data_IF_375099619319
#
_entry.id   IF_375099619319
#
_cell.length_a   1.000
_cell.length_b   1.000
_cell.length_c   1.000
_cell.angle_alpha   90.00
_cell.angle_beta   90.00
_cell.angle_gamma   90.00
#
_symmetry.space_group_name_H-M   'P 1'
#
loop_
_entity.id
_entity.type
_entity.pdbx_description
1 polymer ?
#
# COMPACT_ATOMS: atom_id res chain seq x y z
N UNK A 1 -80.26 -34.60 34.01
CA UNK A 1 -80.60 -35.63 32.99
C UNK A 1 -82.18 -36.10 33.51
N UNK A 2 -81.88 -36.71 35.07
CA UNK A 2 -82.63 -37.31 36.05
C UNK A 2 -84.17 -36.38 36.25
N UNK A 3 -84.36 -35.34 36.08
CA UNK A 3 -85.50 -34.56 36.15
C UNK A 3 -86.43 -34.76 35.25
N UNK A 4 -85.95 -34.83 33.96
CA UNK A 4 -87.06 -34.66 32.52
C UNK A 4 -87.72 -36.49 32.99
N UNK A 5 -87.01 -36.95 33.00
CA UNK A 5 -87.52 -38.57 33.34
C UNK A 5 -88.76 -38.27 34.32
N UNK A 6 -88.67 -37.70 35.88
CA UNK A 6 -89.58 -37.80 36.32
C UNK A 6 -91.00 -36.84 36.25
N UNK A 7 -90.53 -35.75 35.00
CA UNK A 7 -92.01 -35.26 34.92
C UNK A 7 -92.68 -35.83 33.77
N UNK A 8 -91.79 -36.99 32.75
CA UNK A 8 -92.47 -37.57 32.05
C UNK A 8 -93.37 -38.74 32.37
N UNK A 9 -93.16 -39.14 33.34
CA UNK A 9 -93.42 -40.19 34.01
C UNK A 9 -95.04 -40.32 34.71
N UNK A 10 -94.81 -38.44 35.02
CA UNK A 10 -95.86 -37.61 35.79
C UNK A 10 -97.27 -37.45 34.44
N UNK A 11 -96.69 -37.00 33.09
CA UNK A 11 -97.11 -36.32 32.26
C UNK A 11 -97.81 -38.36 31.71
N UNK A 12 -97.77 -39.39 31.63
CA UNK A 12 -98.08 -40.09 31.04
C UNK A 12 -99.27 -41.47 31.79
N UNK A 13 -99.13 -41.19 33.14
CA UNK A 13 -99.92 -41.74 33.99
C UNK A 13 -101.07 -41.38 34.71
N UNK A 14 -101.57 -40.16 34.51
CA UNK A 14 -103.04 -39.94 34.26
C UNK A 14 -103.52 -39.79 35.11
N UNK A 15 -103.21 -40.12 36.84
CA UNK A 15 -103.97 -40.57 37.86
C UNK A 15 -104.21 -40.11 39.14
N UNK A 16 -104.52 -38.92 39.41
CA UNK A 16 -104.79 -38.74 41.09
C UNK A 16 -105.00 -39.93 41.80
N UNK A 17 -104.41 -40.74 42.59
CA UNK A 17 -105.07 -42.02 43.32
C UNK A 17 -105.15 -40.99 44.56
N UNK A 18 -106.02 -40.69 44.99
CA UNK A 18 -106.77 -40.12 46.11
C UNK A 18 -108.37 -39.54 45.80
N UNK A 19 -109.00 -39.70 44.79
CA UNK A 19 -110.36 -39.42 44.51
C UNK A 19 -111.38 -40.09 43.93
N UNK A 20 -111.82 -41.72 44.34
CA UNK A 20 -112.73 -42.47 43.78
C UNK A 20 -112.96 -43.26 44.97
N UNK A 21 -113.99 -42.66 45.79
CA UNK A 21 -115.00 -43.32 46.86
C UNK A 21 -116.08 -42.52 46.60
N UNK A 22 -116.79 -42.41 45.78
CA UNK A 22 -118.26 -41.68 45.68
C UNK A 22 -119.24 -41.68 44.62
N UNK A 23 -120.18 -42.39 44.75
CA UNK A 23 -121.31 -42.16 43.60
C UNK A 23 -120.79 -42.91 41.98
N UNK A 24 -121.38 -43.86 42.44
CA UNK A 24 -122.21 -44.15 41.43
C UNK A 24 -122.93 -45.32 41.73
N UNK A 25 -124.61 -44.62 41.79
CA UNK A 25 -125.54 -45.47 42.66
C UNK A 25 -127.23 -44.85 41.96
N UNK A 26 -128.18 -45.22 41.67
CA UNK A 26 -129.08 -44.90 40.63
C UNK A 26 -128.91 -44.55 39.60
N UNK A 27 -129.44 -44.40 38.62
CA UNK A 27 -131.01 -45.79 38.06
C UNK A 27 -130.23 -46.36 36.97
N UNK A 28 -131.20 -47.64 36.95
CA UNK A 28 -132.74 -47.84 37.07
C UNK A 28 -133.17 -49.16 37.53
N UNK A 29 -133.83 -49.25 38.10
CA UNK A 29 -134.34 -51.10 38.49
C UNK A 29 -135.86 -50.82 38.41
N UNK A 30 -136.54 -51.37 37.53
CA UNK A 30 -137.92 -51.73 37.98
C UNK A 30 -137.44 -53.35 38.31
N UNK A 31 -138.13 -53.32 39.69
CA UNK A 31 -139.35 -53.53 40.78
C UNK A 31 -140.32 -54.16 40.53
N UNK A 32 -140.41 -55.53 39.90
CA UNK A 32 -140.80 -56.04 40.60
C UNK A 32 -140.83 -57.37 41.75
N UNK A 33 -141.22 -57.05 42.68
CA UNK A 33 -140.93 -58.21 43.87
C UNK A 33 -142.04 -57.79 44.72
N UNK A 34 -142.34 -59.28 45.67
CA UNK A 34 -143.64 -59.53 46.80
C UNK A 34 -144.80 -59.07 46.39
N UNK A 35 -145.79 -60.20 46.41
CA UNK A 35 -146.88 -60.42 47.19
C UNK A 35 -146.76 -61.53 47.55
N UNK A 36 -147.16 -61.69 49.36
CA UNK A 36 -147.17 -62.60 50.17
C UNK A 36 -148.59 -62.69 50.63
N UNK A 37 -148.90 -63.67 50.18
CA UNK A 37 -150.57 -64.34 50.93
C UNK A 37 -151.25 -65.38 50.33
N UNK A 38 -151.49 -67.18 50.85
CA UNK A 38 -151.80 -67.39 52.11
C UNK A 38 -153.52 -67.30 52.93
N UNK A 39 -153.84 -68.04 52.12
CA UNK A 39 -155.01 -69.01 52.42
C UNK A 39 -155.09 -70.06 52.01
N UNK A 40 -155.10 -71.27 52.64
CA UNK A 40 -156.47 -72.04 53.06
C UNK A 40 -157.71 -72.49 52.78
N UNK A 41 -157.96 -73.73 52.60
CA UNK A 41 -158.83 -74.23 53.06
C UNK A 41 -158.67 -75.92 52.45
N UNK A 42 -158.57 -76.32 54.28
CA UNK A 42 -158.94 -78.07 53.96
C UNK A 42 -160.63 -78.19 54.11
N UNK A 43 -161.47 -78.63 54.67
CA UNK A 43 -161.11 -80.18 54.81
C UNK A 43 -162.15 -80.72 55.36
N UNK A 44 -163.18 -81.80 55.03
CA UNK A 44 -164.37 -82.60 55.50
C UNK A 44 -164.21 -84.09 54.61
N UNK A 45 -163.59 -84.60 55.35
CA UNK A 45 -164.52 -85.89 56.35
C UNK A 45 -165.62 -86.49 56.22
N UNK A 46 -165.51 -88.57 56.21
CA UNK A 46 -165.02 -88.80 57.24
C UNK A 46 -164.92 -89.90 56.87
N UNK A 47 -165.09 -91.08 57.68
CA UNK A 47 -165.02 -93.04 57.55
C UNK A 47 -166.04 -92.81 58.32
N UNK A 48 -166.92 -94.39 57.49
CA UNK A 48 -167.06 -95.37 58.14
C UNK A 48 -167.46 -96.29 57.44
N UNK A 49 -168.07 -97.49 57.49
CA UNK A 49 -167.90 -98.65 58.42
C UNK A 49 -168.57 -100.27 58.21
N UNK A 50 -167.97 -101.05 57.78
CA UNK A 50 -168.56 -102.16 57.64
C UNK A 50 -170.08 -102.61 58.38
N UNK A 51 -170.94 -103.29 57.55
CA UNK A 51 -171.42 -104.97 58.01
C UNK A 51 -172.59 -105.36 56.82
N UNK A 52 -172.68 -106.67 56.57
CA UNK A 52 -173.51 -107.16 55.98
C UNK A 52 -175.12 -107.72 56.20
N UNK A 53 -175.98 -107.31 55.72
CA UNK A 53 -177.66 -108.12 55.73
C UNK A 53 -178.46 -107.42 54.79
N UNK A 54 -178.63 -108.89 54.03
CA UNK A 54 -179.60 -109.63 53.85
C UNK A 54 -181.09 -108.91 54.32
N UNK A 55 -182.52 -109.67 54.04
CA UNK A 55 -183.61 -108.83 53.58
C UNK A 55 -184.58 -108.46 52.84
N UNK A 56 -185.21 -109.41 51.93
CA UNK A 56 -186.33 -109.56 51.10
C UNK A 56 -187.29 -108.68 50.74
N UNK A 57 -187.54 -108.40 49.39
CA UNK A 57 -189.22 -108.06 49.52
C UNK A 57 -189.61 -106.41 48.99
N UNK A 58 -190.56 -106.29 48.38
CA UNK A 58 -191.08 -106.74 46.86
C UNK A 58 -191.76 -106.15 45.56
N UNK A 59 -191.87 -105.94 45.08
CA UNK A 59 -192.66 -105.23 44.02
C UNK A 59 -191.94 -103.67 43.37
N UNK A 60 -191.86 -102.81 42.25
CA UNK A 60 -192.82 -103.81 41.18
C UNK A 60 -191.71 -104.53 39.72
N UNK A 61 -192.36 -105.29 39.13
CA UNK A 61 -190.81 -105.89 38.47
C UNK A 61 -191.62 -105.22 36.70
N UNK A 62 -190.79 -104.01 36.36
CA UNK A 62 -190.73 -103.57 34.85
C UNK A 62 -189.88 -102.46 34.25
N UNK A 63 -189.08 -101.44 35.28
CA UNK A 63 -188.08 -100.14 34.92
C UNK A 63 -186.69 -101.12 35.06
N UNK A 64 -186.93 -102.49 35.61
CA UNK A 64 -184.93 -102.52 35.79
C UNK A 64 -184.16 -103.10 34.50
N UNK A 65 -184.73 -102.96 33.86
CA UNK A 65 -184.23 -103.49 32.29
C UNK A 65 -184.02 -102.27 31.68
N UNK A 66 -184.36 -100.93 31.63
CA UNK A 66 -183.89 -99.96 31.11
C UNK A 66 -183.48 -98.97 31.95
N UNK A 67 -183.53 -99.10 33.43
CA UNK A 67 -182.07 -98.65 34.41
C UNK A 67 -180.77 -99.65 33.73
N UNK A 68 -181.11 -101.10 33.67
CA UNK A 68 -179.68 -101.82 33.21
C UNK A 68 -178.97 -101.01 31.79
N UNK A 69 -179.79 -101.15 31.03
CA UNK A 69 -179.02 -100.12 30.02
C UNK A 69 -178.78 -98.79 29.32
N UNK A 70 -179.73 -97.90 30.52
CA UNK A 70 -178.55 -96.59 30.71
C UNK A 70 -177.25 -96.57 31.45
N UNK A 71 -177.63 -97.69 32.53
CA UNK A 71 -176.33 -97.99 33.32
C UNK A 71 -174.78 -98.22 31.86
N UNK A 72 -175.05 -99.47 31.78
CA UNK A 72 -174.38 -99.41 30.87
C UNK A 72 -174.13 -98.95 29.45
N UNK A 73 -175.19 -98.17 28.96
CA UNK A 73 -174.64 -96.74 28.39
C UNK A 73 -173.77 -95.85 28.69
N UNK A 74 -173.94 -95.32 30.06
CA UNK A 74 -173.18 -94.19 30.72
C UNK A 74 -171.53 -94.94 31.06
N UNK A 75 -171.49 -96.12 31.51
CA UNK A 75 -170.69 -97.00 31.37
C UNK A 75 -169.56 -97.22 30.12
N UNK A 76 -170.12 -97.38 28.94
CA UNK A 76 -169.73 -97.00 27.99
C UNK A 76 -169.31 -96.05 27.54
N UNK A 77 -170.11 -94.54 27.93
CA UNK A 77 -169.62 -93.30 27.80
C UNK A 77 -168.54 -92.93 28.60
N UNK A 78 -168.29 -93.72 29.72
CA UNK A 78 -166.99 -93.27 30.63
C UNK A 78 -165.90 -94.31 29.97
N UNK A 79 -165.87 -95.21 29.54
CA UNK A 79 -164.64 -95.99 29.41
C UNK A 79 -164.21 -95.31 27.52
N UNK A 80 -165.36 -94.60 26.79
CA UNK A 80 -164.78 -94.00 25.99
C UNK A 80 -164.19 -92.47 26.02
N UNK A 81 -164.46 -92.18 26.76
CA UNK A 81 -164.01 -90.89 27.54
C UNK A 81 -162.51 -90.96 27.99
N UNK A 82 -162.62 -92.14 28.91
CA UNK A 82 -160.99 -92.23 29.54
C UNK A 82 -159.87 -93.09 28.31
N UNK A 83 -160.95 -94.26 27.16
CA UNK A 83 -159.96 -94.02 26.06
C UNK A 83 -159.27 -92.98 24.79
N UNK A 84 -160.27 -92.09 25.06
CA UNK A 84 -160.22 -90.85 24.57
C UNK A 84 -159.11 -89.71 25.21
N UNK A 85 -159.43 -89.95 26.39
CA UNK A 85 -157.99 -89.24 27.25
C UNK A 85 -156.91 -89.67 27.44
N UNK A 86 -157.01 -91.14 27.38
CA UNK A 86 -155.63 -91.60 26.94
C UNK A 86 -155.00 -91.71 25.91
N UNK A 87 -155.42 -91.55 24.84
CA UNK A 87 -155.25 -91.33 23.58
C UNK A 87 -154.46 -89.42 23.14
N UNK A 88 -155.44 -89.21 23.75
CA UNK A 88 -154.87 -87.42 24.25
C UNK A 88 -153.88 -87.74 25.05
N UNK A 89 -153.31 -88.04 25.97
CA UNK A 89 -152.32 -88.21 26.74
C UNK A 89 -151.40 -88.77 26.17
N UNK A 90 -151.32 -90.16 25.58
CA UNK A 90 -150.23 -90.41 24.19
C UNK A 90 -149.84 -89.61 23.18
N UNK A 91 -150.34 -88.66 23.13
CA UNK A 91 -150.24 -87.50 22.09
C UNK A 91 -149.59 -86.49 22.53
N UNK A 92 -150.23 -86.01 23.59
CA UNK A 92 -149.03 -85.12 24.29
C UNK A 92 -148.23 -85.28 24.70
N UNK A 93 -147.49 -86.91 24.87
CA UNK A 93 -146.50 -87.48 25.58
C UNK A 93 -145.40 -87.22 24.00
N UNK A 94 -145.93 -87.83 23.07
CA UNK A 94 -145.50 -87.99 21.49
C UNK A 94 -144.83 -86.36 21.49
N UNK A 95 -145.83 -85.26 21.83
CA UNK A 95 -145.51 -84.07 21.32
C UNK A 95 -144.05 -83.60 21.85
N UNK A 96 -144.46 -84.17 23.30
CA UNK A 96 -143.19 -83.63 24.84
C UNK A 96 -141.93 -83.94 24.00
N UNK A 97 -142.09 -85.62 23.41
CA UNK A 97 -141.03 -86.11 22.93
C UNK A 97 -140.09 -85.40 21.92
N UNK A 98 -140.93 -85.44 20.87
CA UNK A 98 -140.95 -84.57 19.97
C UNK A 98 -139.89 -83.32 19.94
N UNK A 99 -140.47 -82.98 21.33
CA UNK A 99 -140.02 -81.23 21.50
C UNK A 99 -138.36 -81.15 21.98
N UNK A 100 -138.73 -82.22 22.96
CA UNK A 100 -137.39 -82.22 23.82
C UNK A 100 -136.45 -82.55 23.16
N UNK A 101 -136.39 -83.65 21.67
CA UNK A 101 -135.33 -84.23 20.98
C UNK A 101 -135.41 -82.78 19.78
N UNK A 102 -136.10 -81.91 19.72
CA UNK A 102 -135.00 -80.90 18.83
C UNK A 102 -134.85 -80.15 20.15
N UNK A 103 -134.86 -79.73 21.01
CA UNK A 103 -134.41 -78.75 21.66
C UNK A 103 -132.64 -79.86 22.29
N UNK A 104 -132.55 -81.00 22.65
CA UNK A 104 -131.60 -81.57 22.50
C UNK A 104 -130.58 -81.36 21.23
N UNK A 105 -131.51 -81.38 19.93
CA UNK A 105 -130.47 -80.88 19.05
C UNK A 105 -130.31 -79.87 18.79
N UNK A 106 -131.18 -78.80 19.07
CA UNK A 106 -130.79 -77.19 19.22
C UNK A 106 -129.21 -77.09 19.84
N UNK A 107 -129.50 -77.60 20.99
CA UNK A 107 -128.52 -77.55 22.01
C UNK A 107 -126.89 -78.10 22.26
N UNK A 108 -127.21 -79.43 21.28
CA UNK A 108 -126.12 -80.17 20.54
C UNK A 108 -125.36 -79.08 19.59
N UNK A 109 -125.95 -78.42 19.09
CA UNK A 109 -125.38 -77.42 17.25
C UNK A 109 -125.10 -76.39 18.04
N UNK A 110 -125.84 -75.89 19.23
CA UNK A 110 -125.12 -74.49 20.29
C UNK A 110 -123.32 -74.85 20.59
N UNK A 111 -123.32 -76.39 21.23
CA UNK A 111 -122.44 -76.55 21.54
C UNK A 111 -121.65 -77.29 20.75
N UNK A 112 -121.48 -77.23 19.55
CA UNK A 112 -120.89 -77.57 18.45
C UNK A 112 -120.04 -76.20 17.66
N UNK A 113 -121.16 -75.38 17.90
CA UNK A 113 -120.74 -73.67 17.63
C UNK A 113 -120.08 -72.91 18.33
N UNK A 114 -120.39 -73.11 19.27
CA UNK A 114 -119.36 -72.54 20.61
C UNK A 114 -118.17 -73.36 20.88
N UNK A 115 -117.87 -74.68 20.20
CA UNK A 115 -116.38 -75.08 20.47
C UNK A 115 -115.67 -74.71 19.23
N UNK A 116 -116.23 -74.57 17.87
CA UNK A 116 -115.75 -73.70 16.61
C UNK A 116 -115.48 -72.51 17.08
N UNK A 117 -116.45 -71.49 17.90
CA UNK A 117 -116.06 -70.36 18.25
C UNK A 117 -115.02 -70.00 18.66
N UNK A 118 -114.55 -70.97 20.13
CA UNK A 118 -113.49 -71.09 20.79
C UNK A 118 -112.45 -71.21 20.40
N UNK A 119 -112.20 -72.41 19.09
CA UNK A 119 -111.29 -72.83 18.76
C UNK A 119 -110.88 -71.60 17.49
N UNK A 120 -111.51 -70.97 16.88
CA UNK A 120 -111.60 -69.97 16.42
C UNK A 120 -111.07 -68.59 16.97
N UNK A 121 -111.66 -68.46 17.74
CA UNK A 121 -110.93 -67.44 18.59
C UNK A 121 -109.28 -67.30 19.58
N UNK A 122 -109.30 -68.98 19.97
CA UNK A 122 -107.91 -69.16 19.71
C UNK A 122 -107.10 -68.82 18.92
N UNK A 123 -107.41 -69.25 17.78
CA UNK A 123 -106.30 -68.85 16.42
C UNK A 123 -106.27 -67.16 16.35
N UNK A 124 -106.71 -66.89 16.41
CA UNK A 124 -107.66 -65.41 16.03
C UNK A 124 -106.16 -64.60 17.68
N UNK A 125 -105.87 -65.55 18.41
CA UNK A 125 -105.29 -64.65 20.36
C UNK A 125 -103.85 -65.19 19.14
N UNK A 126 -103.75 -66.69 19.26
CA UNK A 126 -102.11 -67.28 18.55
C UNK A 126 -101.78 -66.09 17.51
N UNK A 127 -102.68 -65.92 15.96
CA UNK A 127 -102.19 -64.54 15.44
C UNK A 127 -102.35 -63.29 15.62
N UNK A 128 -102.95 -62.89 16.62
CA UNK A 128 -102.78 -61.67 17.60
C UNK A 128 -101.02 -61.68 18.09
N UNK A 129 -101.00 -62.56 18.81
CA UNK A 129 -99.64 -62.62 19.68
C UNK A 129 -98.22 -63.21 18.25
N UNK A 130 -98.53 -63.39 17.14
CA UNK A 130 -97.60 -63.70 15.89
C UNK A 130 -97.53 -62.08 15.57
N UNK A 131 -98.20 -62.00 15.71
CA UNK A 131 -97.94 -60.05 14.70
C UNK A 131 -97.61 -58.69 15.79
N UNK A 132 -97.96 -58.98 17.24
CA UNK A 132 -96.99 -58.65 18.81
C UNK A 132 -95.95 -58.78 18.13
N UNK A 133 -95.40 -60.00 18.70
CA UNK A 133 -94.12 -60.50 18.46
C UNK A 133 -93.52 -59.97 17.49
N UNK A 134 -93.94 -59.62 16.00
CA UNK A 134 -93.34 -59.60 14.93
C UNK A 134 -93.18 -57.93 14.72
N UNK A 135 -94.23 -57.29 15.52
CA UNK A 135 -93.81 -55.28 15.67
C UNK A 135 -92.57 -55.35 16.76
N UNK A 136 -92.59 -55.99 18.23
CA UNK A 136 -91.19 -56.05 19.11
C UNK A 136 -90.11 -56.55 18.21
N UNK A 137 -89.85 -57.80 17.63
CA UNK A 137 -88.61 -58.01 16.77
C UNK A 137 -88.16 -56.60 16.21
N UNK A 138 -89.27 -55.75 15.38
CA UNK A 138 -88.88 -54.99 14.32
C UNK A 138 -88.96 -53.27 14.76
N UNK A 139 -89.27 -53.25 15.94
CA UNK A 139 -88.73 -52.24 17.18
C UNK A 139 -86.99 -52.19 17.63
N UNK A 140 -87.16 -53.50 18.10
CA UNK A 140 -85.96 -53.84 18.29
C UNK A 140 -84.69 -54.00 16.95
N UNK A 141 -84.80 -54.27 15.61
CA UNK A 141 -84.20 -53.64 14.55
C UNK A 141 -83.70 -52.61 14.34
N UNK A 142 -85.21 -51.75 14.29
CA UNK A 142 -85.31 -50.29 13.89
C UNK A 142 -84.35 -49.49 15.35
N UNK A 143 -84.24 -49.91 16.64
CA UNK A 143 -83.38 -49.18 17.36
C UNK A 143 -81.94 -49.36 17.28
N UNK A 144 -81.73 -51.01 16.79
CA UNK A 144 -80.03 -51.29 16.48
C UNK A 144 -79.96 -50.10 14.80
N UNK A 145 -80.67 -50.61 13.92
CA UNK A 145 -80.33 -49.91 13.06
C UNK A 145 -80.13 -48.20 13.38
N UNK A 146 -80.98 -47.72 13.75
CA UNK A 146 -80.07 -46.42 14.38
C UNK A 146 -79.57 -45.88 15.39
N UNK A 147 -79.15 -46.92 15.96
CA UNK A 147 -77.55 -46.81 16.99
C UNK A 147 -76.48 -47.33 16.23
N UNK A 148 -76.36 -48.33 15.01
CA UNK A 148 -75.39 -48.40 14.41
C UNK A 148 -75.14 -47.17 13.14
N UNK A 149 -76.36 -46.39 12.69
CA UNK A 149 -76.53 -45.42 12.10
C UNK A 149 -75.66 -44.44 12.27
N UNK A 150 -75.92 -43.87 13.94
CA UNK A 150 -75.21 -42.79 14.57
C UNK A 150 -73.78 -43.47 14.55
N UNK A 151 -73.21 -44.11 15.19
CA UNK A 151 -72.26 -44.90 15.09
C UNK A 151 -70.72 -44.55 13.60
N UNK A 152 -72.06 -44.93 12.80
CA UNK A 152 -71.42 -44.40 11.49
C UNK A 152 -71.18 -42.71 11.42
N UNK A 153 -72.44 -42.44 11.28
CA UNK A 153 -72.50 -41.02 11.02
C UNK A 153 -71.17 -39.97 11.70
N UNK A 154 -70.90 -40.92 13.20
CA UNK A 154 -70.02 -40.31 14.08
C UNK A 154 -68.55 -40.44 13.62
N UNK A 155 -68.37 -42.33 13.03
CA UNK A 155 -66.86 -42.09 12.11
C UNK A 155 -66.41 -41.45 11.43
N UNK A 156 -67.62 -40.92 10.18
CA UNK A 156 -67.73 -40.38 9.32
C UNK A 156 -67.08 -38.55 9.69
N UNK A 157 -67.99 -38.23 10.26
CA UNK A 157 -68.05 -36.35 10.85
C UNK A 157 -65.96 -36.46 11.30
N UNK A 158 -65.39 -37.38 11.93
CA UNK A 158 -64.36 -37.85 12.75
C UNK A 158 -63.24 -37.94 11.50
N UNK A 159 -63.56 -38.53 10.27
CA UNK A 159 -63.05 -38.48 9.70
C UNK A 159 -62.78 -37.45 8.12
N UNK A 160 -64.07 -36.84 8.00
CA UNK A 160 -64.17 -35.41 7.31
C UNK A 160 -63.31 -34.17 7.94
N UNK A 161 -63.25 -34.08 9.38
CA UNK A 161 -62.78 -33.51 10.30
C UNK A 161 -60.72 -33.96 9.84
N UNK A 162 -60.23 -35.71 10.50
CA UNK A 162 -59.31 -35.97 10.02
C UNK A 162 -58.46 -35.29 8.79
N UNK A 163 -59.95 -35.51 7.38
CA UNK A 163 -59.26 -35.12 5.87
C UNK A 163 -58.66 -33.58 5.59
N UNK A 164 -59.78 -32.91 6.52
CA UNK A 164 -59.28 -31.92 6.71
C UNK A 164 -58.42 -30.73 7.11
N UNK A 165 -58.24 -31.43 8.30
CA UNK A 165 -56.82 -31.36 9.44
C UNK A 165 -55.64 -31.79 8.39
N UNK A 166 -55.22 -33.10 8.09
CA UNK A 166 -54.17 -33.51 6.82
C UNK A 166 -54.57 -32.04 5.84
N UNK A 167 -55.42 -31.95 4.81
CA UNK A 167 -55.72 -30.81 4.22
C UNK A 167 -54.50 -29.49 4.40
N UNK A 168 -55.01 -28.79 5.32
CA UNK A 168 -54.43 -27.81 5.79
C UNK A 168 -53.18 -28.03 5.95
N UNK A 169 -52.78 -29.08 6.80
CA UNK A 169 -51.28 -29.38 7.10
C UNK A 169 -50.45 -29.44 5.64
N UNK A 170 -51.25 -30.20 4.96
CA UNK A 170 -50.51 -30.56 3.65
C UNK A 170 -50.38 -29.16 2.43
N UNK A 171 -51.38 -28.06 2.84
CA UNK A 171 -51.64 -27.53 2.29
C UNK A 171 -50.38 -26.05 2.65
N UNK A 172 -49.89 -26.02 4.26
CA UNK A 172 -49.19 -25.40 4.41
C UNK A 172 -47.69 -25.96 4.32
N UNK A 173 -47.45 -27.42 4.20
CA UNK A 173 -46.28 -28.15 3.70
C UNK A 173 -45.82 -27.44 2.31
N UNK A 174 -46.95 -27.65 1.53
CA UNK A 174 -46.44 -26.79 0.43
C UNK A 174 -46.00 -25.72 0.14
N UNK A 175 -46.70 -24.37 1.16
CA UNK A 175 -46.16 -23.27 1.13
C UNK A 175 -44.77 -23.03 1.80
N UNK A 176 -44.51 -23.94 2.42
CA UNK A 176 -43.49 -23.92 3.26
C UNK A 176 -42.44 -24.32 2.04
N UNK A 177 -42.50 -25.57 1.11
CA UNK A 177 -41.83 -25.90 0.31
C UNK A 177 -41.20 -25.44 -0.63
N UNK A 178 -42.68 -24.08 -1.38
CA UNK A 178 -42.19 -23.14 -2.48
C UNK A 178 -41.65 -21.75 -1.87
N UNK A 179 -41.92 -21.94 -0.22
CA UNK A 179 -40.86 -20.64 -0.05
C UNK A 179 -39.23 -21.12 0.22
N UNK A 180 -38.83 -22.68 0.39
CA UNK A 180 -37.64 -22.91 0.83
C UNK A 180 -36.90 -23.11 -1.22
N UNK A 181 -38.09 -23.57 -2.01
CA UNK A 181 -37.33 -23.44 -3.37
C UNK A 181 -37.10 -21.88 -3.79
N UNK A 182 -38.10 -21.20 -3.84
CA UNK A 182 -37.78 -19.64 -3.95
C UNK A 182 -36.42 -18.95 -3.48
N UNK A 183 -35.63 -19.14 -2.32
CA UNK A 183 -34.69 -19.31 -1.69
C UNK A 183 -33.74 -20.02 -2.37
N UNK A 184 -33.75 -21.17 -2.41
CA UNK A 184 -32.61 -22.27 -3.18
C UNK A 184 -32.53 -21.95 -5.02
N UNK A 185 -33.26 -20.96 -4.90
CA UNK A 185 -33.03 -19.98 -6.77
C UNK A 185 -32.43 -18.92 -5.98
N UNK A 186 -32.52 -18.17 -4.97
CA UNK A 186 -32.17 -16.83 -5.01
C UNK A 186 -30.36 -17.40 -4.35
N UNK A 187 -30.48 -18.45 -3.97
CA UNK A 187 -28.98 -18.96 -3.58
C UNK A 187 -27.97 -19.78 -4.53
N UNK A 188 -28.54 -20.19 -5.48
CA UNK A 188 -28.03 -20.44 -6.99
C UNK A 188 -27.84 -18.89 -7.37
N UNK A 189 -28.42 -17.94 -7.56
CA UNK A 189 -28.18 -16.79 -8.28
C UNK A 189 -26.85 -16.24 -7.78
N UNK A 190 -27.06 -16.23 -6.46
CA UNK A 190 -25.77 -15.65 -5.48
C UNK A 190 -24.62 -16.47 -5.76
N UNK A 191 -24.23 -17.80 -5.75
CA UNK A 191 -23.13 -18.93 -6.30
C UNK A 191 -22.68 -18.39 -7.70
N UNK A 192 -23.94 -18.34 -8.65
CA UNK A 192 -22.97 -18.24 -9.87
C UNK A 192 -22.72 -16.22 -9.91
N UNK A 193 -23.19 -15.53 -9.46
CA UNK A 193 -22.69 -14.49 -9.34
C UNK A 193 -20.87 -14.27 -8.40
N UNK A 194 -20.85 -14.84 -7.09
CA UNK A 194 -19.89 -15.48 -6.71
C UNK A 194 -18.26 -16.01 -7.46
N UNK A 195 -19.07 -16.85 -7.98
CA UNK A 195 -18.37 -18.00 -9.02
C UNK A 195 -17.36 -16.99 -10.41
N UNK A 196 -18.27 -16.00 -10.94
CA UNK A 196 -18.34 -15.14 -12.03
C UNK A 196 -17.19 -13.98 -11.37
N UNK A 197 -17.67 -13.61 -9.90
CA UNK A 197 -16.38 -13.06 -9.28
C UNK A 197 -15.18 -13.17 -9.33
N UNK A 198 -15.19 -14.78 -8.47
CA UNK A 198 -13.99 -15.51 -8.61
C UNK A 198 -13.06 -15.91 -10.05
N UNK A 199 -13.35 -15.97 -10.79
CA UNK A 199 -13.69 -16.28 -12.44
C UNK A 199 -12.59 -14.63 -12.87
N UNK A 200 -13.24 -13.55 -12.43
CA UNK A 200 -12.70 -12.00 -13.15
C UNK A 200 -11.55 -11.83 -12.03
N UNK A 201 -11.73 -12.01 -10.95
CA UNK A 201 -10.62 -11.97 -9.88
C UNK A 201 -8.97 -12.67 -10.12
N UNK A 202 -9.62 -14.59 -10.55
CA UNK A 202 -8.64 -15.02 -11.19
C UNK A 202 -7.95 -14.54 -12.39
N UNK A 203 -8.72 -14.03 -13.14
CA UNK A 203 -7.82 -13.65 -15.00
C UNK A 203 -6.95 -12.07 -14.04
N UNK A 204 -8.27 -11.46 -13.02
CA UNK A 204 -7.23 -10.23 -13.17
C UNK A 204 -5.73 -10.36 -12.56
N UNK A 205 -6.20 -11.08 -11.56
CA UNK A 205 -4.45 -12.09 -10.60
C UNK A 205 -3.82 -12.28 -11.76
N UNK A 206 -4.02 -12.81 -13.16
CA UNK A 206 -2.76 -13.64 -13.54
C UNK A 206 -2.60 -12.42 -14.61
N UNK A 207 -3.22 -11.43 -14.92
CA UNK A 207 -2.57 -10.14 -15.32
C UNK A 207 -1.93 -9.45 -14.80
N UNK A 208 -1.68 -9.36 -13.23
CA UNK A 208 -1.05 -8.46 -12.28
C UNK A 208 0.41 -9.42 -11.93
N UNK A 209 -0.45 -10.87 -12.04
CA UNK A 209 1.27 -11.05 -11.95
C UNK A 209 1.88 -11.09 -13.31
N UNK A 210 1.45 -11.43 -14.13
CA UNK A 210 2.44 -11.58 -15.52
C UNK A 210 3.08 -9.82 -15.50
N UNK A 211 2.16 -8.73 -14.66
CA UNK A 211 2.90 -7.12 -15.67
C UNK A 211 3.55 -7.38 -14.50
N UNK A 212 4.03 -8.38 -13.02
CA UNK A 212 4.95 -8.19 -12.24
C UNK A 212 6.35 -8.59 -12.56
N UNK A 213 5.67 -9.78 -13.29
CA UNK A 213 6.74 -10.40 -13.82
C UNK A 213 7.77 -9.69 -14.80
N UNK A 214 7.23 -9.59 -15.42
CA UNK A 214 7.90 -8.46 -16.71
C UNK A 214 8.57 -7.43 -16.29
N UNK A 215 7.86 -6.18 -15.06
CA UNK A 215 8.91 -5.32 -14.35
C UNK A 215 9.63 -5.75 -13.81
N UNK A 216 9.81 -7.23 -13.03
CA UNK A 216 11.20 -7.89 -11.91
C UNK A 216 12.19 -7.97 -13.66
N UNK A 217 11.61 -8.05 -14.86
CA UNK A 217 12.45 -8.43 -15.95
C UNK A 217 13.12 -7.54 -16.46
N UNK A 218 12.39 -6.64 -16.73
CA UNK A 218 13.21 -5.40 -16.72
C UNK A 218 13.64 -4.55 -15.61
N UNK A 219 13.44 -4.54 -14.33
CA UNK A 219 14.67 -3.97 -13.12
C UNK A 219 15.83 -4.46 -13.11
N UNK A 220 15.72 -5.97 -13.39
CA UNK A 220 17.01 -6.50 -13.77
C UNK A 220 17.41 -6.51 -14.88
N UNK A 221 17.59 -6.30 -15.83
CA UNK A 221 17.89 -5.69 -16.68
C UNK A 221 18.77 -3.98 -16.63
N UNK A 222 17.83 -3.23 -15.93
CA UNK A 222 18.12 -1.85 -15.70
C UNK A 222 19.18 -1.85 -14.45
N UNK A 223 19.23 -3.02 -13.78
CA UNK A 223 20.31 -3.39 -12.43
C UNK A 223 21.60 -3.90 -13.44
N UNK A 224 21.53 -4.59 -14.41
CA UNK A 224 22.78 -5.38 -15.15
C UNK A 224 23.23 -4.05 -15.69
N UNK A 225 22.66 -3.12 -16.29
CA UNK A 225 22.89 -2.11 -17.45
C UNK A 225 23.71 -0.87 -16.74
N UNK A 226 23.17 -0.55 -15.09
CA UNK A 226 23.77 0.10 -14.02
C UNK A 226 25.14 -0.30 -13.80
N UNK A 227 25.17 -1.96 -13.53
CA UNK A 227 26.58 -3.03 -12.79
C UNK A 227 27.20 -2.40 -14.27
N UNK A 228 27.33 -2.28 -15.07
CA UNK A 228 28.09 -2.58 -16.76
C UNK A 228 28.49 -1.10 -16.82
N UNK A 229 27.39 0.27 -15.98
CA UNK A 229 27.77 1.48 -15.94
C UNK A 229 29.22 2.16 -15.18
N UNK A 230 28.36 1.30 -13.91
CA UNK A 230 29.05 1.33 -12.57
C UNK A 230 30.58 0.89 -12.82
N UNK A 231 31.23 0.02 -13.63
CA UNK A 231 32.54 -0.99 -13.81
C UNK A 231 32.91 -0.23 -14.91
N UNK A 232 32.27 0.57 -15.62
CA UNK A 232 32.59 1.67 -16.74
C UNK A 232 33.07 3.03 -16.11
N UNK A 233 32.68 3.66 -15.33
CA UNK A 233 33.05 4.82 -14.28
C UNK A 233 34.08 4.71 -13.39
N UNK A 234 34.59 3.67 -12.53
CA UNK A 234 35.11 3.20 -11.83
C UNK A 234 36.54 2.77 -12.29
N UNK A 235 36.40 2.24 -13.72
CA UNK A 235 37.78 2.10 -14.74
C UNK A 235 38.31 4.17 -15.19
N UNK A 236 37.16 4.42 -15.37
CA UNK A 236 37.45 5.65 -15.99
C UNK A 236 38.37 6.30 -14.80
N UNK A 237 36.95 6.21 -13.99
CA UNK A 237 38.38 6.95 -12.77
C UNK A 237 39.62 6.98 -11.93
N UNK A 238 39.83 5.23 -12.20
CA UNK A 238 41.51 5.05 -12.17
C UNK A 238 42.48 5.53 -13.30
N UNK A 239 42.00 5.19 -14.48
CA UNK A 239 42.60 6.22 -15.60
C UNK A 239 42.70 7.20 -15.64
N UNK A 240 42.07 8.46 -15.18
CA UNK A 240 41.84 9.57 -14.99
C UNK A 240 42.74 10.03 -13.43
N UNK A 241 42.88 9.06 -12.34
CA UNK A 241 44.01 9.35 -11.58
C UNK A 241 44.90 8.58 -11.82
N UNK A 242 45.51 7.98 -12.59
CA UNK A 242 46.99 7.60 -13.21
C UNK A 242 47.67 8.73 -14.27
N UNK A 243 46.51 9.31 -14.45
CA UNK A 243 46.66 10.86 -15.68
C UNK A 243 46.87 11.79 -14.89
N UNK A 244 46.28 12.05 -13.67
CA UNK A 244 46.55 12.89 -12.79
C UNK A 244 48.07 12.84 -11.84
N UNK A 245 48.20 11.65 -11.59
CA UNK A 245 50.15 11.20 -11.32
C UNK A 245 50.51 11.17 -12.34
N UNK A 246 50.64 11.20 -13.38
CA UNK A 246 51.88 11.58 -14.23
C UNK A 246 52.24 12.99 -14.65
N UNK A 247 50.45 13.86 -14.24
CA UNK A 247 50.34 15.11 -14.83
C UNK A 247 51.95 15.95 -13.53
N UNK A 248 50.72 15.42 -12.25
CA UNK A 248 51.80 15.52 -11.12
C UNK A 248 53.46 15.70 -11.20
N UNK A 249 53.96 14.54 -11.84
CA UNK A 249 55.10 14.17 -12.11
C UNK A 249 55.91 15.44 -12.85
N UNK A 250 55.23 15.42 -14.12
CA UNK A 250 55.48 15.87 -15.42
C UNK A 250 55.98 17.29 -14.83
N UNK A 251 54.50 17.73 -14.04
CA UNK A 251 54.78 19.17 -13.99
C UNK A 251 55.90 19.96 -12.37
N UNK A 252 56.50 18.08 -11.97
CA UNK A 252 57.73 18.35 -10.99
C UNK A 252 59.06 18.36 -11.75
N UNK A 253 58.72 17.63 -12.44
CA UNK A 253 60.42 17.51 -13.64
C UNK A 253 60.47 18.77 -14.56
N UNK A 254 59.14 19.55 -15.30
CA UNK A 254 59.45 20.60 -15.65
C UNK A 254 59.38 22.32 -14.46
N UNK A 255 59.40 21.99 -13.41
CA UNK A 255 59.79 22.92 -11.80
C UNK A 255 61.44 22.53 -12.04
N UNK A 256 61.62 21.67 -11.91
CA UNK A 256 63.23 20.76 -11.68
C UNK A 256 64.17 21.68 -12.80
N UNK A 257 63.86 21.02 -13.88
CA UNK A 257 64.56 21.27 -15.21
C UNK A 257 64.23 23.32 -15.03
N UNK A 258 63.20 23.76 -14.72
CA UNK A 258 63.47 25.58 -14.72
C UNK A 258 64.15 25.82 -14.10
N UNK A 259 64.58 25.18 -12.87
CA UNK A 259 65.29 25.34 -11.36
C UNK A 259 66.70 25.08 -12.49
N UNK A 260 67.05 24.23 -12.76
CA UNK A 260 68.01 23.50 -13.17
C UNK A 260 68.99 24.66 -14.59
N UNK A 261 68.01 25.20 -15.81
CA UNK A 261 67.90 26.23 -16.74
C UNK A 261 68.22 27.24 -15.92
N UNK A 262 67.38 27.85 -14.79
CA UNK A 262 68.27 28.86 -14.55
C UNK A 262 69.30 29.23 -13.37
N UNK A 263 69.52 27.76 -13.01
CA UNK A 263 70.94 27.96 -12.64
C UNK A 263 72.12 27.61 -13.59
N UNK A 264 71.92 27.39 -14.43
CA UNK A 264 72.56 27.63 -15.73
C UNK A 264 73.22 28.80 -16.76
N UNK A 265 71.53 29.37 -16.32
CA UNK A 265 72.14 30.58 -16.78
C UNK A 265 72.22 31.50 -15.82
N UNK A 266 72.48 31.69 -14.50
CA UNK A 266 72.90 32.39 -13.41
C UNK A 266 74.68 32.20 -14.12
N UNK A 267 74.71 30.81 -13.88
CA UNK A 267 76.85 30.46 -14.06
C UNK A 267 77.36 31.01 -15.34
N UNK A 268 76.67 31.11 -16.26
CA UNK A 268 76.69 31.51 -17.78
C UNK A 268 77.08 33.14 -17.67
N UNK A 269 75.65 33.51 -17.01
CA UNK A 269 76.63 35.05 -16.79
C UNK A 269 77.19 35.37 -15.75
N UNK A 270 77.48 34.81 -14.60
CA UNK A 270 78.52 34.70 -13.71
C UNK A 270 79.95 34.41 -14.84
N UNK A 271 80.48 33.62 -15.68
CA UNK A 271 80.96 33.09 -16.51
C UNK A 271 81.17 33.99 -17.32
N UNK A 272 80.58 34.33 -17.92
CA UNK A 272 80.78 35.61 -18.84
C UNK A 272 80.83 36.73 -18.34
N UNK A 273 80.80 37.41 -17.10
CA UNK A 273 80.83 38.17 -16.41
C UNK A 273 82.68 38.19 -15.88
N UNK A 274 83.42 36.83 -15.47
CA UNK A 274 84.46 36.60 -15.46
C UNK A 274 85.10 37.00 -16.64
N UNK A 275 84.63 36.01 -17.56
CA UNK A 275 85.47 36.34 -18.94
C UNK A 275 85.17 37.79 -19.49
N UNK A 276 84.62 38.54 -19.32
CA UNK A 276 84.55 40.15 -19.59
C UNK A 276 85.95 41.05 -18.65
N UNK A 277 85.75 40.35 -17.74
CA UNK A 277 86.73 41.27 -16.40
C UNK A 277 88.44 40.69 -16.72
N UNK A 278 88.32 39.24 -17.13
CA UNK A 278 89.81 39.41 -17.80
C UNK A 278 90.41 39.75 -19.39
N UNK A 279 89.37 39.53 -20.17
CA UNK A 279 89.81 40.54 -21.23
C UNK A 279 89.88 41.79 -21.02
N UNK A 280 89.29 42.60 -20.11
CA UNK A 280 89.20 44.02 -20.07
C UNK A 280 90.74 44.39 -19.43
N UNK A 281 91.67 42.94 -18.42
CA UNK A 281 92.52 43.25 -17.72
C UNK A 281 93.49 42.62 -18.46
N UNK A 282 92.97 41.47 -19.76
CA UNK A 282 94.07 41.51 -20.76
C UNK A 282 94.49 42.92 -21.63
N UNK A 283 93.47 43.40 -21.89
CA UNK A 283 93.38 44.73 -22.94
C UNK A 283 94.09 45.97 -22.17
N UNK A 284 94.25 46.18 -21.24
CA UNK A 284 94.92 46.81 -19.60
C UNK A 284 96.66 46.15 -20.02
N UNK A 285 96.93 44.94 -19.53
CA UNK A 285 97.75 44.47 -19.67
C UNK A 285 98.68 44.69 -21.12
N UNK A 286 97.92 44.42 -22.16
CA UNK A 286 98.60 44.99 -23.45
C UNK A 286 99.11 46.54 -23.71
N UNK A 287 98.07 47.52 -22.95
CA UNK A 287 97.95 48.26 -23.44
C UNK A 287 99.05 48.82 -22.35
N UNK A 288 99.90 48.17 -21.07
CA UNK A 288 100.91 48.43 -20.54
C UNK A 288 102.14 47.93 -21.08
N UNK A 289 101.78 46.90 -21.79
CA UNK A 289 103.10 45.71 -22.32
C UNK A 289 103.74 46.80 -23.61
N UNK A 290 102.79 47.73 -24.54
CA UNK A 290 103.11 48.51 -25.61
C UNK A 290 103.08 50.03 -25.03
N UNK A 291 103.00 50.17 -23.84
CA UNK A 291 103.38 51.28 -23.28
C UNK A 291 105.05 51.12 -23.22
N UNK A 292 105.19 50.10 -22.07
CA UNK A 292 106.60 49.65 -21.99
C UNK A 292 107.70 49.42 -22.98
N UNK A 293 107.25 48.50 -24.35
CA UNK A 293 107.97 48.66 -25.59
C UNK A 293 107.92 49.81 -26.67
N UNK A 294 107.41 50.89 -25.96
CA UNK A 294 107.39 52.12 -26.38
C UNK A 294 108.58 52.75 -25.51
N UNK A 295 108.27 52.66 -24.29
CA UNK A 295 109.38 53.36 -23.20
C UNK A 295 110.79 52.53 -23.76
N UNK A 296 110.81 51.48 -24.21
CA UNK A 296 112.37 50.89 -24.29
C UNK A 296 112.86 51.27 -25.82
N UNK A 297 111.88 51.41 -26.82
CA UNK A 297 112.29 51.78 -27.93
C UNK A 297 113.02 53.27 -27.57
N UNK A 298 112.42 54.30 -27.10
CA UNK A 298 113.08 55.62 -26.64
C UNK A 298 114.17 55.36 -26.49
N UNK A 299 114.58 54.50 -25.11
CA UNK A 299 115.74 54.21 -24.96
C UNK A 299 116.92 53.84 -25.65
N UNK A 300 116.38 52.81 -26.65
CA UNK A 300 116.94 52.40 -27.61
C UNK A 300 117.61 53.21 -28.31
N UNK A 301 116.81 54.59 -28.58
CA UNK A 301 117.14 55.39 -29.61
C UNK A 301 118.05 56.84 -29.24
N UNK A 302 118.07 56.75 -27.68
CA UNK A 302 118.62 57.67 -26.49
C UNK A 302 119.75 56.90 -27.15
N UNK A 303 120.34 55.50 -26.06
CA UNK A 303 121.21 54.91 -26.66
C UNK A 303 122.08 55.00 -27.79
N UNK A 304 121.63 55.24 -28.74
CA UNK A 304 121.96 55.02 -30.56
C UNK A 304 122.66 56.23 -30.60
N UNK A 305 121.68 57.28 -29.91
CA UNK A 305 122.56 59.01 -30.06
C UNK A 305 123.76 58.67 -28.94
N UNK A 306 124.22 58.29 -28.02
CA UNK A 306 125.25 58.37 -27.40
C UNK A 306 125.96 57.81 -27.78
N UNK A 307 125.90 56.59 -28.65
CA UNK A 307 126.59 55.89 -29.44
C UNK A 307 127.22 56.43 -30.60
N UNK A 308 126.36 57.35 -31.26
CA UNK A 308 126.63 58.02 -32.53
C UNK A 308 127.69 59.32 -31.82
N UNK A 309 127.08 59.62 -30.32
CA UNK A 309 128.00 60.83 -29.88
C UNK A 309 129.35 60.13 -29.90
N UNK A 310 129.52 59.11 -29.09
CA UNK A 310 131.03 58.46 -28.70
C UNK A 310 131.94 58.15 -30.04
N UNK A 311 131.23 57.89 -31.12
CA UNK A 311 132.30 57.62 -32.63
C UNK A 311 132.53 58.80 -32.67
N UNK A 312 131.40 59.90 -32.97
CA UNK A 312 131.75 61.31 -33.23
C UNK A 312 133.23 61.44 -32.64
N UNK A 313 132.86 61.28 -31.21
CA UNK A 313 134.25 61.97 -30.52
C UNK A 313 135.25 60.90 -30.68
N UNK A 314 135.10 59.97 -31.16
CA UNK A 314 136.55 58.83 -31.51
C UNK A 314 137.11 59.19 -32.80
N UNK A 315 136.22 59.95 -33.60
CA UNK A 315 136.78 60.33 -34.89
C UNK A 315 137.68 61.47 -34.56
N UNK A 316 136.72 62.36 -33.93
CA UNK A 316 137.58 63.55 -33.61
C UNK A 316 139.48 63.48 -33.25
N UNK A 317 139.32 62.40 -32.08
CA UNK A 317 140.32 62.17 -31.30
C UNK A 317 141.61 61.66 -32.36
N UNK A 318 140.90 60.83 -33.33
CA UNK A 318 141.49 60.45 -33.61
C UNK A 318 142.50 61.69 -35.29
N UNK A 319 141.75 62.53 -35.56
CA UNK A 319 142.06 63.92 -36.45
C UNK A 319 143.01 64.80 -35.66
N UNK A 320 143.27 64.75 -34.54
CA UNK A 320 143.90 65.24 -33.14
C UNK A 320 145.04 64.60 -33.11
N UNK A 321 145.21 63.11 -33.60
CA UNK A 321 146.42 62.61 -33.17
C UNK A 321 147.17 62.45 -34.73
N UNK A 322 146.69 62.54 -35.34
CA UNK A 322 147.24 62.42 -36.87
C UNK A 322 147.68 64.23 -37.08
N UNK A 323 147.13 64.93 -36.17
CA UNK A 323 147.53 66.51 -36.61
C UNK A 323 149.14 66.90 -35.52
N UNK A 324 148.93 66.00 -34.64
CA UNK A 324 150.03 65.93 -33.59
C UNK A 324 150.92 64.51 -34.78
N UNK A 325 150.94 63.98 -35.47
CA UNK A 325 152.01 63.42 -35.92
C UNK A 325 152.77 64.02 -37.56
N UNK A 326 151.61 65.41 -37.78
CA UNK A 326 152.39 66.27 -38.29
C UNK A 326 153.19 67.13 -37.92
N UNK A 327 152.75 67.58 -36.93
CA UNK A 327 153.88 68.67 -35.60
C UNK A 327 154.95 67.83 -35.32
N UNK A 328 155.11 66.61 -35.25
CA UNK A 328 156.75 65.65 -35.10
C UNK A 328 157.22 66.14 -36.27
N UNK A 329 156.68 65.65 -37.32
CA UNK A 329 157.32 65.95 -38.85
C UNK A 329 158.06 67.07 -38.95
N UNK A 330 156.93 68.08 -38.60
CA UNK A 330 157.79 69.84 -38.74
C UNK A 330 158.94 69.71 -38.03
N UNK A 331 159.08 69.62 -36.60
CA UNK A 331 160.07 69.67 -35.63
C UNK A 331 161.38 68.79 -36.36
N UNK A 332 161.33 67.64 -36.75
CA UNK A 332 162.11 66.25 -37.11
C UNK A 332 163.18 67.13 -38.19
N UNK A 333 162.39 67.97 -39.19
CA UNK A 333 162.73 68.49 -40.58
C UNK A 333 163.79 69.78 -39.97
N UNK A 334 163.15 71.06 -39.17
CA UNK A 334 163.87 71.64 -38.50
C UNK A 334 165.20 71.39 -37.46
N UNK A 335 165.19 70.04 -37.40
CA UNK A 335 166.28 69.81 -36.53
C UNK A 335 167.50 69.46 -37.85
N UNK A 336 166.81 68.75 -38.79
CA UNK A 336 168.08 68.11 -40.27
C UNK A 336 168.19 69.43 -41.06
N UNK A 337 167.14 70.41 -40.95
CA UNK A 337 167.64 71.44 -42.06
C UNK A 337 168.52 72.47 -40.76
N UNK A 338 168.75 72.64 -39.33
CA UNK A 338 169.87 73.20 -38.72
C UNK A 338 170.83 72.52 -38.75
N UNK A 339 170.82 71.18 -38.40
CA UNK A 339 172.43 69.89 -38.74
C UNK A 339 172.88 70.44 -39.63
N UNK A 340 172.23 70.34 -41.24
CA UNK A 340 172.83 70.84 -42.57
C UNK A 340 173.41 72.10 -42.56
N UNK A 341 172.92 73.36 -41.90
CA UNK A 341 173.09 74.77 -41.62
C UNK A 341 174.65 74.43 -40.42
N UNK A 342 174.84 73.66 -39.98
CA UNK A 342 176.02 73.71 -38.93
C UNK A 342 176.98 73.09 -40.06
N UNK A 343 177.26 71.76 -40.21
CA UNK A 343 177.94 71.15 -41.48
C UNK A 343 178.37 72.23 -42.70
N UNK A 344 177.27 73.08 -43.42
CA UNK A 344 177.64 73.94 -44.29
C UNK A 344 178.67 75.23 -43.61
N UNK A 345 178.48 75.55 -41.95
CA UNK A 345 178.81 76.49 -40.85
C UNK A 345 180.59 75.50 -40.96
N UNK A 346 181.01 74.11 -40.66
CA UNK A 346 182.07 73.75 -40.71
C UNK A 346 182.74 73.82 -41.90
N UNK A 347 182.08 73.45 -43.02
CA UNK A 347 182.70 73.65 -44.54
C UNK A 347 183.65 75.16 -44.35
N UNK A 348 182.39 76.14 -44.71
CA UNK A 348 182.87 77.46 -44.79
C UNK A 348 183.95 77.88 -44.14
N UNK A 349 184.02 77.49 -42.36
CA UNK A 349 184.89 78.06 -41.99
C UNK A 349 186.63 76.97 -42.27
N UNK A 350 186.54 76.11 -42.87
CA UNK A 350 187.55 75.21 -43.21
C UNK A 350 187.67 75.77 -44.85
N UNK A 351 187.16 76.48 -45.97
CA UNK A 351 187.43 77.18 -46.64
C UNK A 351 187.94 78.56 -46.38
N UNK A 352 187.01 79.19 -45.19
CA UNK A 352 187.86 79.85 -45.27
C UNK A 352 189.45 79.96 -44.76
N UNK A 353 189.55 79.19 -43.88
CA UNK A 353 190.98 78.38 -43.82
C UNK A 353 191.96 78.48 -44.92
N UNK A 354 191.53 77.79 -45.93
CA UNK A 354 192.25 77.61 -47.03
C UNK A 354 192.39 79.24 -47.67
N UNK A 355 191.49 79.71 -47.95
CA UNK A 355 191.43 81.28 -48.09
C UNK A 355 192.07 82.27 -47.20
N UNK A 356 192.52 81.98 -46.01
CA UNK A 356 193.53 83.03 -45.35
C UNK A 356 194.91 82.32 -45.66
N UNK A 357 195.24 81.21 -46.02
CA UNK A 357 196.63 81.01 -46.59
C UNK A 357 197.30 81.33 -47.85
N UNK A 358 195.90 81.43 -48.52
CA UNK A 358 195.91 82.39 -49.97
C UNK A 358 196.38 83.64 -50.11
N UNK A 359 195.32 84.70 -48.86
CA UNK A 359 194.94 85.79 -48.62
C UNK A 359 196.35 86.26 -48.01
N UNK A 360 197.38 85.15 -47.52
CA UNK A 360 198.56 86.01 -46.88
C UNK A 360 199.70 85.66 -48.45
N UNK A 361 199.36 85.19 -49.24
CA UNK A 361 200.50 85.00 -50.96
C UNK A 361 199.55 86.17 -51.72
N UNK A 362 198.23 86.67 -51.49
CA UNK A 362 197.65 87.90 -52.34
C UNK A 362 197.67 89.07 -51.93
N UNK A 363 198.34 89.68 -51.43
CA UNK A 363 198.13 91.39 -50.75
C UNK A 363 196.76 91.31 -49.91
N UNK A 364 197.07 92.43 -48.99
CA UNK A 364 197.16 93.66 -48.78
C UNK A 364 195.54 93.87 -49.86
N UNK A 365 194.30 94.74 -49.32
CA UNK A 365 193.32 95.85 -49.39
C UNK A 365 192.23 94.72 -49.50
N UNK A 366 191.64 95.44 -48.33
CA UNK A 366 189.88 95.76 -48.24
C UNK A 366 188.54 94.72 -48.30
N UNK A 367 187.17 94.65 -47.86
CA UNK A 367 186.84 95.46 -46.76
C UNK A 367 185.06 95.14 -46.22
N UNK A 368 184.66 94.65 -45.19
CA UNK A 368 182.72 94.61 -44.82
C UNK A 368 181.78 94.18 -44.79
N UNK A 369 180.80 94.07 -43.98
CA UNK A 369 179.41 92.71 -43.88
C UNK A 369 177.74 92.72 -43.19
N UNK A 370 177.17 92.53 -42.61
CA UNK A 370 175.19 92.96 -42.32
C UNK A 370 174.11 91.27 -41.39
N UNK A 371 173.06 91.75 -41.23
CA UNK A 371 171.56 90.84 -40.62
C UNK A 371 170.09 91.00 -40.64
N UNK A 372 168.85 91.15 -40.16
CA UNK A 372 168.09 89.78 -39.28
C UNK A 372 166.54 89.91 -39.19
N UNK A 373 165.64 88.58 -38.69
CA UNK A 373 163.96 89.20 -38.04
C UNK A 373 162.74 87.95 -37.72
N UNK A 374 161.81 87.94 -37.03
CA UNK A 374 160.49 86.62 -36.82
C UNK A 374 159.07 87.79 -35.75
N UNK A 375 157.92 86.51 -35.76
CA UNK A 375 156.13 86.95 -34.88
C UNK A 375 154.90 85.65 -34.66
N UNK A 376 153.48 85.73 -33.72
CA UNK A 376 152.76 84.84 -33.35
C UNK A 376 151.09 85.06 -32.89
N UNK A 377 150.23 83.83 -33.21
CA UNK A 377 148.48 83.60 -32.42
C UNK A 377 147.17 83.80 -32.41
N UNK A 378 145.86 83.59 -31.73
CA UNK A 378 145.11 82.64 -30.96
C UNK A 378 143.56 82.75 -30.38
N UNK A 379 142.22 81.72 -29.97
CA UNK A 379 140.71 81.84 -29.20
C UNK A 379 139.19 81.79 -29.79
N UNK A 380 138.18 81.31 -29.22
CA UNK A 380 137.38 80.23 -28.59
C UNK A 380 135.70 80.40 -27.91
N UNK A 381 134.16 79.09 -27.51
CA UNK A 381 133.43 79.53 -26.45
C UNK A 381 131.77 79.19 -27.80
N UNK A 382 130.71 78.94 -26.89
CA UNK A 382 129.54 78.11 -25.76
C UNK A 382 128.24 77.84 -25.80
N UNK A 383 126.63 77.60 -25.45
CA UNK A 383 125.67 76.99 -24.54
C UNK A 383 123.97 76.85 -25.10
N UNK A 384 122.35 76.80 -24.52
CA UNK A 384 121.78 76.22 -23.33
C UNK A 384 119.89 75.87 -23.75
N UNK A 385 118.79 75.14 -22.95
CA UNK A 385 117.91 74.74 -21.60
C UNK A 385 116.00 74.63 -21.88
N UNK A 386 115.17 73.87 -21.15
CA UNK A 386 113.59 73.67 -21.21
C UNK A 386 112.34 73.28 -19.53
N UNK A 387 110.93 73.09 -20.23
CA UNK A 387 109.76 72.73 -19.14
C UNK A 387 108.59 72.45 -19.39
N UNK A 388 107.31 71.94 -18.45
CA UNK A 388 105.71 71.50 -18.55
C UNK A 388 104.53 71.30 -17.30
N UNK A 389 103.21 71.16 -17.29
CA UNK A 389 102.01 70.66 -16.36
C UNK A 389 100.22 70.35 -16.40
N UNK A 390 99.17 69.87 -15.69
CA UNK A 390 97.58 69.44 -16.29
C UNK A 390 96.44 69.89 -14.60
N UNK A 391 95.26 69.03 -14.89
CA UNK A 391 93.94 68.90 -13.80
C UNK A 391 92.65 68.40 -13.64
N UNK A 392 91.28 68.20 -13.31
CA UNK A 392 89.73 67.86 -12.36
C UNK A 392 88.41 68.10 -11.91
N UNK A 393 87.32 67.72 -11.56
CA UNK A 393 85.90 66.88 -11.39
C UNK A 393 84.41 67.79 -11.00
N UNK A 394 83.20 67.16 -10.50
CA UNK A 394 82.45 66.26 -9.25
C UNK A 394 80.40 66.32 -9.52
N UNK A 395 79.75 65.95 -9.51
CA UNK A 395 78.13 66.15 -8.12
C UNK A 395 76.98 65.04 -8.07
N UNK A 396 75.62 65.47 -7.13
CA UNK A 396 74.52 64.35 -6.63
C UNK A 396 72.84 64.62 -6.89
N UNK A 397 71.61 63.81 -6.26
CA UNK A 397 70.52 64.26 -5.91
C UNK A 397 68.98 63.33 -4.92
N UNK A 398 67.56 63.38 -4.49
CA UNK A 398 66.32 62.55 -3.65
C UNK A 398 64.81 62.73 -3.68
N UNK A 399 64.16 62.40 -2.90
CA UNK A 399 62.52 62.24 -2.51
C UNK A 399 61.21 61.72 -1.97
N UNK A 400 59.87 61.93 -1.16
CA UNK A 400 58.99 60.82 -0.86
C UNK A 400 57.20 61.29 -0.47
N UNK A 401 56.63 60.50 -0.46
CA UNK A 401 54.80 60.56 0.51
C UNK A 401 53.63 59.77 0.33
N UNK A 402 52.55 59.49 0.51
CA UNK A 402 51.24 59.92 1.61
C UNK A 402 50.59 58.36 2.04
N UNK A 403 49.25 58.57 2.84
CA UNK A 403 48.72 57.82 3.80
C UNK A 403 46.76 58.22 4.19
N UNK A 404 45.60 57.43 3.94
CA UNK A 404 44.19 57.88 4.77
C UNK A 404 43.61 56.87 5.18
N UNK A 405 43.58 55.48 4.96
CA UNK A 405 42.26 54.62 4.95
C UNK A 405 41.59 54.06 6.66
N UNK A 406 42.35 54.28 7.57
CA UNK A 406 42.03 53.35 8.79
C UNK A 406 40.60 53.42 9.21
N UNK A 407 39.28 54.19 9.05
CA UNK A 407 38.23 54.30 9.86
C UNK A 407 37.11 53.47 9.52
N UNK A 408 37.18 52.84 8.37
CA UNK A 408 35.99 51.81 8.21
C UNK A 408 35.85 50.50 9.14
N UNK A 409 36.92 50.13 8.75
CA UNK A 409 36.87 48.44 9.37
C UNK A 409 36.08 48.23 11.49
N UNK A 410 36.38 49.24 11.93
CA UNK A 410 36.29 49.32 13.16
C UNK A 410 34.59 49.40 13.03
N UNK A 411 33.86 50.02 12.44
CA UNK A 411 32.09 50.23 12.40
C UNK A 411 32.02 49.11 11.87
N UNK A 412 32.35 48.41 10.57
CA UNK A 412 31.91 47.42 10.00
C UNK A 412 31.83 45.97 10.59
N UNK A 413 33.31 46.04 11.54
CA UNK A 413 33.27 44.67 12.11
C UNK A 413 32.14 44.47 13.10
N UNK A 414 31.95 45.10 14.04
CA UNK A 414 30.67 45.54 14.88
C UNK A 414 29.57 44.90 14.13
N UNK A 415 28.91 46.17 12.83
CA UNK A 415 27.72 45.69 12.38
C UNK A 415 27.50 44.46 11.89
N UNK A 416 28.31 43.64 11.61
CA UNK A 416 28.48 42.64 11.21
C UNK A 416 28.18 41.50 12.24
N UNK A 417 29.21 41.40 13.10
CA UNK A 417 28.64 40.96 14.75
C UNK A 417 27.26 40.98 15.31
N UNK A 418 26.53 42.06 14.95
CA UNK A 418 25.70 42.33 15.72
C UNK A 418 24.84 41.70 14.56
N UNK A 419 24.38 42.06 13.30
CA UNK A 419 23.71 41.21 12.55
C UNK A 419 23.96 39.59 12.16
N UNK A 420 24.54 38.58 12.37
CA UNK A 420 25.12 37.42 13.01
C UNK A 420 24.67 36.76 14.16
N UNK A 421 24.04 37.78 15.28
CA UNK A 421 23.96 37.39 16.62
C UNK A 421 22.84 37.76 17.17
N UNK A 422 22.30 38.94 16.40
CA UNK A 422 20.61 39.92 16.60
C UNK A 422 19.57 38.51 16.30
N UNK A 423 18.65 39.04 17.06
CA UNK A 423 17.14 38.36 16.69
C UNK A 423 16.16 38.54 14.86
N UNK A 424 15.55 37.63 14.46
CA UNK A 424 15.55 37.45 13.64
C UNK A 424 14.49 38.75 12.83
N UNK A 425 13.96 39.76 13.74
CA UNK A 425 13.55 41.23 13.25
C UNK A 425 14.40 41.69 13.49
N UNK A 426 15.55 42.38 14.23
CA UNK A 426 16.65 43.07 13.99
C UNK A 426 17.54 42.71 13.10
N UNK A 427 17.60 41.35 12.37
CA UNK A 427 18.75 41.32 11.19
C UNK A 427 17.99 42.01 10.08
N UNK A 428 16.64 42.27 10.13
CA UNK A 428 15.87 42.58 8.58
C UNK A 428 16.40 44.04 8.46
N UNK A 429 16.24 44.99 9.50
CA UNK A 429 16.95 46.10 9.86
C UNK A 429 18.53 46.47 9.51
N UNK A 430 19.10 45.98 10.14
CA UNK A 430 20.65 45.40 9.88
C UNK A 430 21.31 45.41 8.27
N UNK A 431 20.38 44.57 7.41
CA UNK A 431 20.74 44.02 5.94
C UNK A 431 20.90 45.87 5.20
N UNK A 432 20.14 46.57 5.85
CA UNK A 432 20.60 48.16 4.88
C UNK A 432 21.96 48.27 5.56
N UNK A 433 22.53 48.40 6.87
CA UNK A 433 23.08 48.79 7.51
C UNK A 433 24.57 48.29 6.51
N UNK A 434 24.51 47.19 6.76
CA UNK A 434 25.76 46.56 6.24
C UNK A 434 25.89 46.65 4.40
N UNK A 435 24.56 46.83 3.90
CA UNK A 435 24.37 46.91 2.54
C UNK A 435 25.22 48.47 2.34
N UNK A 436 25.28 49.47 3.15
CA UNK A 436 25.44 50.59 2.36
C UNK A 436 27.11 50.49 3.00
N UNK A 437 27.22 49.72 3.97
CA UNK A 437 28.72 50.52 4.66
C UNK A 437 29.97 49.05 3.71
N UNK A 438 29.20 47.69 3.11
CA UNK A 438 30.31 47.09 2.00
C UNK A 438 29.99 47.52 0.46
N UNK A 439 28.80 48.63 0.18
CA UNK A 439 28.55 49.16 -1.14
C UNK A 439 28.18 47.68 -1.89
N UNK A 440 27.07 46.65 -1.51
CA UNK A 440 26.49 45.99 -1.93
C UNK A 440 25.32 46.16 -2.97
N UNK A 441 25.70 45.48 -4.02
CA UNK A 441 24.71 45.67 -5.05
C UNK A 441 23.17 45.46 -4.85
N UNK A 442 22.08 45.99 -5.69
CA UNK A 442 21.00 45.40 -5.52
C UNK A 442 20.52 44.12 -5.80
N UNK A 443 21.30 43.74 -5.95
CA UNK A 443 20.93 41.52 -6.27
C UNK A 443 21.53 41.02 -5.12
N UNK A 444 22.66 41.76 -4.10
CA UNK A 444 23.60 41.08 -3.55
C UNK A 444 22.75 41.18 -2.09
N UNK A 445 22.27 42.42 -2.07
CA UNK A 445 20.98 42.42 -0.57
C UNK A 445 19.55 41.94 -1.05
N UNK A 446 19.38 41.67 -2.22
CA UNK A 446 18.10 40.75 -2.76
C UNK A 446 18.23 39.24 -1.89
N UNK A 447 19.53 38.86 -2.33
CA UNK A 447 19.71 37.71 -2.36
C UNK A 447 19.95 37.26 -0.31
N UNK A 448 20.64 38.60 0.01
CA UNK A 448 20.74 38.20 1.68
C UNK A 448 19.34 38.00 2.13
N UNK A 449 18.36 38.87 1.75
CA UNK A 449 16.54 38.72 2.57
C UNK A 449 15.93 37.74 1.93
N UNK A 450 16.04 37.11 0.99
CA UNK A 450 16.17 35.90 0.11
C UNK A 450 16.17 34.75 1.18
N UNK A 451 17.58 34.96 1.70
CA UNK A 451 18.22 34.28 2.61
C UNK A 451 17.60 34.00 3.90
N UNK A 452 17.74 35.23 4.09
CA UNK A 452 16.75 35.69 5.34
C UNK A 452 15.48 34.71 5.72
N UNK A 453 14.79 35.12 4.74
CA UNK A 453 12.88 34.78 4.99
C UNK A 453 13.03 33.24 4.62
N UNK A 454 13.60 32.58 3.71
CA UNK A 454 13.76 31.10 3.47
C UNK A 454 14.08 30.74 4.99
N UNK A 455 14.91 31.03 5.83
CA UNK A 455 15.57 30.26 7.00
C UNK A 455 13.89 30.67 7.85
N UNK A 456 13.00 31.50 8.26
CA UNK A 456 11.99 31.99 8.60
C UNK A 456 10.89 31.01 8.17
N UNK A 457 10.85 30.37 6.49
CA UNK A 457 10.03 29.62 6.32
C UNK A 457 10.17 28.46 6.60
N UNK A 458 9.53 27.41 7.36
CA UNK A 458 9.51 25.98 7.74
C UNK A 458 9.59 24.67 6.10
N UNK A 459 8.85 25.81 5.50
CA UNK A 459 8.22 24.68 4.22
C UNK A 459 9.44 25.50 2.85
N UNK A 460 10.26 26.09 2.86
CA UNK A 460 10.27 27.00 1.82
C UNK A 460 11.64 26.15 1.33
N UNK A 461 11.77 26.09 0.39
CA UNK A 461 13.04 25.78 -1.10
C UNK A 461 14.05 26.62 -0.58
N UNK A 462 15.79 26.22 -0.35
CA UNK A 462 16.90 27.02 -0.32
C UNK A 462 16.76 28.54 -1.70
N UNK A 463 17.15 29.34 -1.68
CA UNK A 463 17.07 30.52 -2.86
C UNK A 463 18.49 30.01 -3.65
N UNK A 464 18.12 29.96 -4.88
CA UNK A 464 19.37 29.45 -5.85
C UNK A 464 19.67 30.54 -6.24
N UNK A 465 21.31 30.73 -5.99
CA UNK A 465 22.24 31.99 -6.33
C UNK A 465 22.15 31.49 -7.31
N UNK A 466 21.73 32.68 -8.40
CA UNK A 466 22.43 32.85 -10.00
C UNK A 466 23.69 33.17 -10.42
N UNK A 467 24.29 31.74 -10.40
CA UNK A 467 25.57 31.80 -10.90
C UNK A 467 25.74 32.30 -12.26
N UNK A 468 25.90 33.96 -12.97
CA UNK A 468 26.28 33.93 -14.02
C UNK A 468 27.54 33.16 -14.71
N UNK A 469 27.11 32.05 -15.70
CA UNK A 469 28.12 31.81 -16.38
C UNK A 469 28.56 33.06 -17.20
N UNK A 470 30.18 33.46 -17.08
CA UNK A 470 31.03 33.96 -17.62
C UNK A 470 31.15 33.20 -18.86
N UNK A 471 31.58 33.54 -19.98
CA UNK A 471 31.79 33.27 -20.93
C UNK A 471 33.39 32.91 -21.40
N UNK A 472 33.66 31.78 -21.93
CA UNK A 472 35.24 31.63 -22.47
C UNK A 472 35.12 31.80 -24.03
#
# INVERSE_FOLDING_TARGET
MFASLKNKIKEETGSDLSKLTAKITSSTVQKIDSLRGRSHQGSTSSLNSIVSSDGLREDIQNESEEFKKRLSRIESEYSRKLELKEVEWKDLVKQKDKHLHIIEKEKEEAYKQILNLKESLKDAEDFKQKILNHQENNEQIETLQVQELSKVKQLVLLREQELSEKTAALKEANNQLEKLRSEVNRLRRQEEQLSDIQGNSKTELKVVKKNLENSESELNKTEDERSKLKISVDSEHQASNSLRQIITKLERELAEEKSNSLNVQKTLTRVTTEKNTTLLRNAEISQQMEMVKQKMKRQEQEMNELLNKLLNLEEENSKLKDSKSIEKQLRDNIVELEEQISEKNTNIKTLQLRLADLKKTLQQELRTPGNSNYHTDLMENTAAVLTPSQMFTKNFPNSVKRDEEDVNFKYLKHVIIKFLTSREYEAQHLIKAISTLLKFTPEEERLIHETLEWKKSWFGSRPKSKSKLFPS
#
